data_IF_611375245401
#
_entry.id   IF_611375245401
#
_cell.length_a   1.000
_cell.length_b   1.000
_cell.length_c   1.000
_cell.angle_alpha   90.00
_cell.angle_beta   90.00
_cell.angle_gamma   90.00
#
_symmetry.space_group_name_H-M   'P 1'
#
loop_
_entity.id
_entity.type
_entity.pdbx_description
1 polymer ?
#
# COMPACT_ATOMS: atom_id res chain seq x y z
N UNK A 1 6.61 9.82 -9.00
CA UNK A 1 5.70 10.44 -8.29
C UNK A 1 6.51 10.54 -6.89
N UNK A 2 6.56 11.53 -5.97
CA UNK A 2 7.17 10.62 -4.50
C UNK A 2 6.36 10.23 -3.80
N UNK A 3 6.51 8.54 -3.22
CA UNK A 3 5.61 7.70 -2.46
C UNK A 3 5.03 8.44 -1.78
N UNK A 4 3.99 8.42 -1.13
CA UNK A 4 3.58 8.96 0.29
C UNK A 4 3.63 7.84 1.08
N UNK A 5 4.18 8.42 1.86
CA UNK A 5 4.62 7.64 3.18
C UNK A 5 3.53 7.80 4.13
N UNK A 6 3.30 6.57 5.15
CA UNK A 6 2.34 6.36 6.07
C UNK A 6 3.05 5.76 7.26
N UNK A 7 2.47 6.44 8.49
CA UNK A 7 3.37 6.36 9.60
C UNK A 7 2.51 4.70 9.81
N UNK A 8 3.12 3.88 10.63
CA UNK A 8 2.85 2.49 11.41
C UNK A 8 2.63 2.50 12.01
N UNK A 9 1.45 2.76 12.21
CA UNK A 9 0.52 2.33 13.61
C UNK A 9 -0.28 1.09 13.53
N UNK A 10 -0.27 0.14 12.33
CA UNK A 10 -0.86 -0.89 12.31
C UNK A 10 -0.30 -1.96 12.25
N UNK A 11 1.38 -1.87 12.24
CA UNK A 11 2.04 -3.47 12.40
C UNK A 11 3.07 -3.11 13.56
N UNK A 12 2.90 -3.40 14.81
CA UNK A 12 3.73 -3.02 15.75
C UNK A 12 4.77 -4.14 15.77
N UNK A 13 5.15 -5.11 14.95
CA UNK A 13 6.23 -5.78 14.65
C UNK A 13 7.01 -5.47 13.69
N UNK A 14 6.71 -4.48 12.61
CA UNK A 14 7.27 -3.95 11.83
C UNK A 14 8.66 -2.25 12.32
N UNK A 15 9.39 -2.75 12.24
CA UNK A 15 10.65 -1.58 12.85
C UNK A 15 10.57 -0.18 12.36
N UNK A 16 10.11 -0.45 11.39
CA UNK A 16 9.96 1.14 10.67
C UNK A 16 8.74 1.73 10.60
N UNK A 17 9.33 3.27 11.38
CA UNK A 17 8.55 4.19 11.74
C UNK A 17 7.20 4.58 10.67
N UNK A 18 7.52 4.67 8.89
CA UNK A 18 6.79 5.19 7.91
C UNK A 18 7.32 4.11 6.78
N UNK A 19 6.59 3.63 6.28
CA UNK A 19 5.88 2.75 5.35
C UNK A 19 5.64 2.99 4.10
N UNK A 20 6.04 3.25 2.96
CA UNK A 20 5.41 3.53 1.66
C UNK A 20 4.01 2.74 1.34
N UNK A 21 3.15 3.75 0.26
CA UNK A 21 2.05 2.58 -0.45
C UNK A 21 2.79 1.33 -0.80
N UNK A 22 4.14 1.25 -1.81
CA UNK A 22 4.25 0.04 -2.20
C UNK A 22 4.78 -1.15 -1.16
N UNK A 23 5.22 -0.71 -0.23
CA UNK A 23 5.83 -1.63 0.93
C UNK A 23 4.49 -2.17 1.61
N UNK A 24 3.52 -1.45 1.74
CA UNK A 24 2.50 -1.58 2.71
C UNK A 24 1.46 -2.86 1.58
N UNK A 25 1.65 -2.75 0.47
CA UNK A 25 0.87 -3.96 -0.87
C UNK A 25 1.64 -4.52 -1.08
N UNK A 26 3.09 -4.40 -0.77
CA UNK A 26 3.58 -5.61 -0.48
C UNK A 26 3.28 -6.61 0.86
N UNK A 27 3.29 -6.13 1.96
CA UNK A 27 2.91 -6.45 3.26
C UNK A 27 1.97 -7.16 3.27
N UNK A 28 0.91 -6.47 2.14
CA UNK A 28 -0.42 -7.22 2.23
C UNK A 28 -0.70 -8.63 1.44
N UNK A 29 0.19 -8.57 0.39
CA UNK A 29 0.38 -9.80 -0.71
C UNK A 29 1.17 -10.55 0.06
N UNK A 30 2.00 -10.52 1.00
CA UNK A 30 2.80 -11.79 2.11
C UNK A 30 1.97 -11.83 3.31
N UNK A 31 1.22 -11.34 3.49
CA UNK A 31 0.03 -11.75 4.90
C UNK A 31 1.08 -11.42 5.99
N UNK A 32 1.50 -10.40 5.76
CA UNK A 32 2.38 -9.53 6.55
C UNK A 32 1.57 -8.90 7.58
N UNK A 33 0.44 -7.52 6.26
CA UNK A 33 -0.62 -6.92 7.02
C UNK A 33 -2.09 -7.38 6.57
N UNK A 34 -2.87 -6.81 7.58
CA UNK A 34 -4.56 -7.61 7.04
C UNK A 34 -4.99 -5.66 6.84
N UNK A 35 -5.80 -6.03 5.45
CA UNK A 35 -6.43 -4.80 4.61
C UNK A 35 -6.98 -4.41 5.82
N UNK A 36 -8.06 -5.14 6.65
CA UNK A 36 -9.28 -4.58 7.33
C UNK A 36 -8.55 -4.21 8.84
N UNK A 37 -7.63 -4.29 8.94
CA UNK A 37 -6.69 -3.59 10.02
C UNK A 37 -5.84 -2.15 9.99
N UNK A 38 -5.69 -1.85 8.59
CA UNK A 38 -5.27 -0.89 8.22
C UNK A 38 -6.15 0.46 8.36
N UNK A 39 -5.70 1.64 8.69
CA UNK A 39 -6.72 3.04 8.80
C UNK A 39 -6.69 3.43 7.66
N UNK A 40 -8.19 4.24 7.50
CA UNK A 40 -8.85 4.18 6.60
C UNK A 40 -7.97 5.14 5.44
N UNK A 41 -7.19 6.09 5.56
CA UNK A 41 -6.64 6.81 4.93
C UNK A 41 -5.49 5.90 4.12
N UNK A 42 -4.88 5.06 4.94
CA UNK A 42 -4.09 3.57 4.29
C UNK A 42 -4.87 3.03 3.14
N UNK A 43 -6.18 2.80 3.43
CA UNK A 43 -6.69 1.93 2.47
C UNK A 43 -7.25 2.47 1.21
N UNK A 44 -7.67 3.90 1.50
CA UNK A 44 -7.80 4.20 0.23
C UNK A 44 -6.28 5.23 -0.61
N UNK A 45 -5.38 5.01 0.18
CA UNK A 45 -3.90 5.33 -0.82
C UNK A 45 -3.57 3.97 -0.91
N UNK A 46 -3.55 2.89 -0.46
CA UNK A 46 -3.55 1.26 -1.53
C UNK A 46 -4.71 1.18 -2.46
N UNK A 47 -5.59 1.26 -2.27
CA UNK A 47 -6.87 1.33 -3.68
C UNK A 47 -6.38 1.48 -4.65
N UNK A 48 -5.97 3.52 -4.27
CA UNK A 48 -5.80 4.39 -5.41
C UNK A 48 -4.31 3.65 -6.34
N UNK A 49 -3.58 2.87 -5.16
CA UNK A 49 -2.52 3.05 -6.19
C UNK A 49 -2.62 1.71 -6.86
N UNK A 50 -3.48 0.90 -6.59
CA UNK A 50 -3.88 -0.79 -7.28
C UNK A 50 -4.63 -0.35 -8.46
N UNK A 51 -5.86 0.77 -8.29
CA UNK A 51 -6.46 1.38 -9.49
C UNK A 51 -5.33 2.08 -10.22
N UNK A 52 -4.35 2.61 -10.08
CA UNK A 52 -3.48 3.20 -10.64
C UNK A 52 -2.43 1.96 -11.68
N UNK A 53 -2.07 0.92 -10.87
CA UNK A 53 -1.27 -0.20 -11.87
C UNK A 53 -2.09 -0.63 -12.35
N UNK A 54 -3.58 -0.95 -12.52
CA UNK A 54 -4.48 -1.46 -13.25
C UNK A 54 -4.36 -0.98 -14.78
N UNK A 55 -4.72 0.37 -14.56
CA UNK A 55 -4.51 1.43 -15.74
C UNK A 55 -3.59 1.78 -16.38
N UNK A 56 -2.28 1.14 -16.22
CA UNK A 56 -0.96 1.45 -16.49
C UNK A 56 -0.88 0.36 -17.25
N UNK A 57 -1.37 -1.53 -16.65
CA UNK A 57 -1.15 -2.40 -17.24
C UNK A 57 -1.93 -2.77 -18.51
N UNK A 58 -2.78 -1.83 -18.60
CA UNK A 58 -4.04 -1.93 -19.90
C UNK A 58 -3.15 -1.39 -21.33
N UNK A 59 -2.41 -0.20 -20.71
CA UNK A 59 -1.82 0.73 -21.58
C UNK A 59 -0.88 0.27 -22.32
N UNK A 60 -0.05 -0.62 -21.94
CA UNK A 60 1.41 -1.61 -22.51
C UNK A 60 0.41 -2.51 -23.25
N UNK A 61 -0.70 -2.95 -23.45
CA UNK A 61 -0.59 -4.25 -24.19
C UNK A 61 -1.49 -3.66 -25.55
N UNK A 62 -1.52 -2.14 -25.94
CA UNK A 62 -1.57 -2.03 -26.93
C UNK A 62 -0.87 -2.06 -28.04
#
# INVERSE_FOLDING_TARGET
>A
MPTKLFKNTFAPHVDNDELPVSAIILGLSLGVFHYDELPSEVQDAVDEEMARRETLEDDETQ
#
